data_IF_819850740663
#
_entry.id   IF_819850740663
#
_cell.length_a   1.000
_cell.length_b   1.000
_cell.length_c   1.000
_cell.angle_alpha   90.00
_cell.angle_beta   90.00
_cell.angle_gamma   90.00
#
_symmetry.space_group_name_H-M   'P 1'
#
loop_
_entity.id
_entity.type
_entity.pdbx_description
1 polymer ?
#
# COMPACT_ATOMS: atom_id res chain seq x y z
N UNK A 1 10.78 25.23 -2.93
CA UNK A 1 9.97 24.83 -4.12
C UNK A 1 10.11 23.41 -3.90
N UNK A 2 9.18 22.82 -3.39
CA UNK A 2 9.26 21.25 -3.60
C UNK A 2 8.38 20.78 -4.84
N UNK A 3 9.11 20.49 -5.57
CA UNK A 3 8.88 19.73 -6.74
C UNK A 3 8.05 18.59 -6.75
N UNK A 4 6.44 18.82 -6.62
CA UNK A 4 5.46 18.10 -7.12
C UNK A 4 5.63 16.84 -7.88
N UNK A 5 6.71 15.73 -7.80
CA UNK A 5 6.65 14.69 -8.79
C UNK A 5 5.42 14.08 -8.61
N UNK A 6 4.38 14.59 -9.71
CA UNK A 6 3.15 13.45 -10.25
C UNK A 6 3.79 12.79 -11.16
N UNK A 7 4.00 11.21 -10.66
CA UNK A 7 4.23 10.05 -10.99
C UNK A 7 3.17 9.67 -11.51
N UNK A 8 2.53 8.97 -12.62
CA UNK A 8 1.35 8.52 -12.98
C UNK A 8 1.34 7.29 -12.81
N UNK A 9 0.49 6.41 -13.14
CA UNK A 9 0.24 4.91 -12.27
C UNK A 9 0.86 4.10 -13.27
N UNK A 10 1.72 4.02 -14.30
CA UNK A 10 2.05 3.30 -15.12
C UNK A 10 4.05 3.80 -14.48
N UNK A 11 4.33 4.98 -14.38
CA UNK A 11 5.66 5.72 -13.62
C UNK A 11 5.49 4.37 -12.29
N UNK A 12 4.78 4.32 -11.70
CA UNK A 12 4.52 3.97 -10.11
C UNK A 12 4.95 2.33 -10.71
N UNK A 13 4.56 1.73 -11.21
CA UNK A 13 4.35 0.33 -11.36
C UNK A 13 5.54 -0.19 -11.91
N UNK A 14 6.15 0.94 -12.87
CA UNK A 14 7.52 0.78 -13.78
C UNK A 14 8.45 0.67 -12.78
N UNK A 15 8.48 1.83 -11.74
CA UNK A 15 9.16 2.29 -10.69
C UNK A 15 9.13 0.88 -9.76
N UNK A 16 8.17 0.37 -9.36
CA UNK A 16 7.97 -1.12 -8.70
C UNK A 16 8.76 -2.16 -8.93
N UNK A 17 8.57 -2.29 -10.36
CA UNK A 17 9.30 -3.36 -11.72
C UNK A 17 10.77 -3.40 -11.80
N UNK A 18 11.31 -1.81 -11.15
CA UNK A 18 12.54 -2.13 -11.70
C UNK A 18 13.53 -2.02 -10.29
N UNK A 19 13.06 -1.55 -9.30
CA UNK A 19 13.44 -1.64 -7.35
C UNK A 19 13.56 -3.00 -7.21
N UNK A 20 12.17 -3.53 -7.38
CA UNK A 20 12.58 -5.24 -6.87
C UNK A 20 11.56 -5.96 -7.53
N UNK A 21 11.82 -6.89 -8.94
CA UNK A 21 11.28 -7.55 -9.78
C UNK A 21 11.04 -8.76 -9.27
N UNK A 22 11.56 -9.41 -8.59
CA UNK A 22 11.52 -10.83 -7.87
C UNK A 22 10.43 -11.04 -6.63
N UNK A 23 10.77 -9.76 -5.87
CA UNK A 23 9.68 -9.82 -4.76
C UNK A 23 8.46 -9.53 -5.84
N UNK A 24 8.38 -8.62 -6.19
CA UNK A 24 6.39 -8.95 -7.12
C UNK A 24 6.34 -10.27 -7.52
N UNK A 25 7.64 -10.94 -8.31
CA UNK A 25 6.81 -12.29 -8.84
C UNK A 25 6.44 -12.96 -8.18
N UNK A 26 7.07 -13.42 -6.72
CA UNK A 26 6.65 -14.19 -5.96
C UNK A 26 5.63 -14.01 -5.08
N UNK A 27 5.11 -12.55 -5.11
CA UNK A 27 3.66 -12.21 -4.11
C UNK A 27 2.10 -12.40 -5.33
N UNK A 28 1.65 -13.38 -5.39
CA UNK A 28 0.25 -13.18 -5.54
C UNK A 28 -0.29 -11.85 -5.14
N UNK A 29 -0.98 -11.16 -5.98
CA UNK A 29 -1.53 -9.99 -5.86
C UNK A 29 -3.13 -10.33 -5.24
N UNK A 30 -3.22 -10.32 -4.32
CA UNK A 30 -5.33 -10.25 -4.12
C UNK A 30 -5.55 -8.78 -5.29
N UNK A 31 -6.97 -9.64 -6.09
CA UNK A 31 -7.32 -8.21 -6.52
C UNK A 31 -8.08 -7.66 -6.46
N UNK A 32 -8.25 -6.25 -5.87
CA UNK A 32 -9.23 -5.50 -5.11
C UNK A 32 -9.81 -4.97 -5.91
N UNK A 33 -10.84 -4.23 -5.70
CA UNK A 33 -12.37 -3.43 -6.30
C UNK A 33 -11.70 -2.37 -6.15
N UNK A 34 -11.43 -1.10 -7.02
CA UNK A 34 -10.94 0.17 -7.35
C UNK A 34 -12.38 0.73 -6.52
N UNK A 35 -13.53 0.38 -6.85
CA UNK A 35 -14.71 1.10 -6.60
C UNK A 35 -15.15 0.92 -4.54
N UNK A 36 -14.38 0.56 -3.68
CA UNK A 36 -14.32 0.53 -2.48
C UNK A 36 -13.46 1.65 -2.10
N UNK A 37 -12.54 1.96 -3.18
CA UNK A 37 -11.39 3.17 -2.87
C UNK A 37 -11.42 4.14 -3.38
N UNK A 38 -11.41 5.49 -1.94
CA UNK A 38 -11.79 6.63 -2.92
C UNK A 38 -10.64 7.05 -4.19
N UNK A 39 -11.31 8.11 -4.76
CA UNK A 39 -10.63 8.26 -6.07
C UNK A 39 -8.81 8.83 -5.79
N UNK A 40 -8.65 9.43 -4.91
CA UNK A 40 -7.05 9.85 -4.86
C UNK A 40 -6.61 8.21 -4.42
N UNK A 41 -7.02 7.68 -3.49
CA UNK A 41 -6.02 6.03 -3.57
C UNK A 41 -6.03 5.46 -4.39
N UNK A 42 -6.93 5.21 -5.02
CA UNK A 42 -7.09 3.98 -6.36
C UNK A 42 -5.64 3.55 -6.99
N UNK A 43 -4.43 4.59 -6.86
CA UNK A 43 -3.40 4.50 -7.94
C UNK A 43 -2.46 3.43 -7.00
N UNK A 44 -3.07 3.38 -5.35
CA UNK A 44 -1.90 2.97 -4.85
C UNK A 44 -2.39 1.55 -4.40
N UNK A 45 -3.64 1.11 -5.20
CA UNK A 45 -4.20 -0.10 -5.00
C UNK A 45 -3.03 -1.48 -5.01
N UNK A 46 -2.00 -0.76 -6.44
CA UNK A 46 -0.91 -2.25 -6.29
C UNK A 46 -0.06 -2.30 -5.16
N UNK A 47 0.29 -1.18 -4.48
CA UNK A 47 0.57 -1.74 -3.07
C UNK A 47 0.39 -2.16 -1.99
N UNK A 48 -1.38 -1.91 -1.68
CA UNK A 48 -2.20 -2.30 -1.29
C UNK A 48 -2.05 -4.02 -1.30
N UNK A 49 -2.37 -3.84 -2.31
CA UNK A 49 -2.13 -5.61 -3.21
C UNK A 49 -1.23 -6.44 -2.45
N UNK A 50 0.40 -5.94 -2.52
CA UNK A 50 1.39 -5.98 -2.11
C UNK A 50 1.86 -5.91 -0.58
N UNK A 51 1.30 -5.09 -0.05
CA UNK A 51 1.95 -4.89 1.19
C UNK A 51 0.75 -5.16 1.84
N UNK A 52 -0.37 -5.09 1.64
CA UNK A 52 -1.75 -5.12 2.86
C UNK A 52 -2.24 -6.51 3.42
N UNK A 53 -0.61 -7.24 4.11
CA UNK A 53 -1.12 -8.45 4.29
C UNK A 53 -1.69 -8.00 5.52
N UNK A 54 -2.85 -8.77 5.96
CA UNK A 54 -3.58 -8.31 7.25
C UNK A 54 -3.12 -9.63 8.68
N UNK A 55 -2.77 -10.47 8.17
CA UNK A 55 -1.90 -10.86 9.27
C UNK A 55 -0.87 -10.83 9.73
N UNK A 56 -0.79 -10.20 11.18
CA UNK A 56 0.36 -9.29 11.90
C UNK A 56 1.59 -10.58 11.21
N UNK A 57 1.57 -11.55 11.35
CA UNK A 57 3.02 -12.81 11.40
C UNK A 57 3.21 -13.18 9.79
N UNK A 58 2.26 -12.88 8.70
CA UNK A 58 2.94 -13.27 7.79
C UNK A 58 2.79 -11.49 7.12
N UNK A 59 2.64 -10.77 7.93
CA UNK A 59 3.07 -8.73 7.49
C UNK A 59 4.52 -9.04 7.69
N UNK A 60 4.99 -9.46 9.19
CA UNK A 60 5.92 -9.30 9.66
C UNK A 60 7.05 -9.93 8.64
N UNK A 61 6.80 -11.07 8.48
CA UNK A 61 7.51 -11.83 7.10
C UNK A 61 7.68 -11.46 5.76
N UNK A 62 6.55 -10.80 5.43
CA UNK A 62 6.82 -9.64 3.93
C UNK A 62 7.66 -8.50 4.15
N UNK A 63 7.33 -7.89 5.32
CA UNK A 63 8.19 -7.00 5.49
C UNK A 63 10.13 -7.44 5.74
N UNK A 64 10.23 -8.13 6.57
CA UNK A 64 11.55 -8.68 7.34
C UNK A 64 12.25 -9.16 6.03
N UNK A 65 11.40 -10.16 5.10
CA UNK A 65 12.01 -10.29 3.37
C UNK A 65 12.75 -9.53 2.14
N UNK A 66 11.58 -8.36 2.89
CA UNK A 66 11.56 -6.87 1.55
C UNK A 66 12.79 -6.58 0.85
N UNK A 67 13.44 -6.25 0.04
CA UNK A 67 14.64 -5.33 -0.36
C UNK A 67 14.26 -4.25 0.35
N UNK A 68 15.79 -3.96 1.25
CA UNK A 68 15.46 -2.18 1.49
C UNK A 68 14.67 -1.08 0.93
N UNK A 69 14.62 -1.13 -0.50
CA UNK A 69 14.55 -0.29 -1.55
C UNK A 69 13.16 -0.38 -1.40
N UNK A 70 12.47 -1.32 -0.94
CA UNK A 70 11.07 -1.65 -1.25
C UNK A 70 10.70 -1.16 -0.09
N UNK A 71 11.15 -1.34 0.80
CA UNK A 71 10.36 -0.82 2.52
C UNK A 71 10.72 1.06 2.23
N UNK A 72 11.49 1.56 2.21
CA UNK A 72 12.03 3.17 1.94
C UNK A 72 10.80 3.39 1.06
N UNK A 73 10.64 2.83 -0.21
CA UNK A 73 9.44 3.42 -1.09
C UNK A 73 7.86 3.33 -0.64
N UNK A 74 8.30 2.02 0.69
CA UNK A 74 6.45 2.15 1.02
C UNK A 74 6.76 3.15 1.91
N UNK A 75 7.73 3.66 3.18
CA UNK A 75 7.66 4.54 3.62
C UNK A 75 7.39 6.04 3.38
N UNK A 76 8.41 6.22 2.22
CA UNK A 76 8.12 7.25 1.32
C UNK A 76 6.42 7.28 1.00
N UNK A 77 5.95 6.40 0.57
CA UNK A 77 4.42 6.43 -0.73
C UNK A 77 3.44 6.66 0.75
N UNK A 78 3.52 5.87 2.00
CA UNK A 78 2.42 6.58 3.28
C UNK A 78 2.87 7.92 3.69
N UNK A 79 4.47 8.38 3.76
CA UNK A 79 4.08 9.58 4.47
C UNK A 79 3.75 10.62 2.89
N UNK A 80 3.64 10.58 1.60
CA UNK A 80 3.14 11.15 0.94
C UNK A 80 1.08 11.15 1.05
N UNK A 81 1.02 10.53 1.61
CA UNK A 81 -0.88 9.94 1.56
C UNK A 81 -1.24 9.82 2.75
N UNK A 82 -0.08 10.42 4.10
CA UNK A 82 -0.94 10.27 5.23
C UNK A 82 -2.37 10.81 5.44
N UNK A 83 -2.34 12.15 5.28
CA UNK A 83 -3.38 12.71 5.34
C UNK A 83 -4.58 11.71 4.74
N UNK A 84 -4.43 11.48 3.50
CA UNK A 84 -5.60 10.75 2.83
C UNK A 84 -6.07 9.78 3.37
N UNK A 85 -5.12 8.75 3.96
CA UNK A 85 -4.98 7.88 4.67
C UNK A 85 -6.25 7.77 6.01
N UNK A 86 -5.70 8.90 6.24
CA UNK A 86 -6.11 9.39 7.92
C UNK A 86 -8.07 9.61 7.67
N UNK A 87 -7.65 10.49 6.37
CA UNK A 87 -9.55 10.94 6.38
C UNK A 87 -10.36 9.73 6.35
N UNK A 88 -9.65 8.87 5.02
CA UNK A 88 -10.60 7.67 4.99
C UNK A 88 -10.18 6.41 6.33
N UNK A 89 -9.14 6.19 6.20
CA UNK A 89 -9.08 4.81 7.66
C UNK A 89 -9.78 5.33 8.69
N UNK A 90 -9.93 6.81 9.13
CA UNK A 90 -10.92 6.74 10.00
C UNK A 90 -12.19 7.60 10.03
N UNK A 91 -12.89 6.93 8.99
CA UNK A 91 -14.35 7.39 7.83
C UNK A 91 -15.14 6.16 8.92
N UNK A 92 -16.28 6.31 8.09
CA UNK A 92 -17.24 4.95 8.55
C UNK A 92 -17.22 4.04 8.74
N UNK A 93 -16.28 3.39 7.69
CA UNK A 93 -16.06 2.13 8.24
C UNK A 93 -14.82 1.92 8.96
N UNK A 94 -14.37 2.51 9.51
CA UNK A 94 -13.65 2.01 10.84
C UNK A 94 -14.55 1.69 11.92
N UNK A 95 -15.64 1.92 11.84
CA UNK A 95 -16.73 0.93 12.97
C UNK A 95 -17.91 0.17 11.88
N UNK A 96 -17.44 -0.16 10.95
CA UNK A 96 -18.04 -1.10 10.05
C UNK A 96 -17.55 -2.37 10.87
N UNK A 97 -18.73 -3.09 11.13
CA UNK A 97 -18.32 -4.88 10.89
C UNK A 97 -17.95 -5.96 10.06
N UNK A 98 -18.15 -5.45 8.89
CA UNK A 98 -17.63 -5.95 7.98
C UNK A 98 -17.25 -4.89 6.82
N UNK A 99 -15.72 -4.49 7.24
CA UNK A 99 -14.68 -3.47 6.18
C UNK A 99 -14.65 -4.35 5.56
N UNK A 100 -14.48 -4.11 4.03
CA UNK A 100 -14.17 -4.43 2.76
C UNK A 100 -12.67 -4.98 2.55
N UNK A 101 -12.45 -5.82 2.00
CA UNK A 101 -10.93 -6.21 1.56
C UNK A 101 -10.11 -5.05 1.20
N UNK A 102 -10.52 -3.95 0.29
CA UNK A 102 -9.65 -2.82 0.11
C UNK A 102 -9.18 -2.17 1.54
N UNK A 103 -10.50 -1.88 2.57
CA UNK A 103 -9.79 -1.17 3.83
C UNK A 103 -8.99 -1.74 4.82
N UNK A 104 -9.39 -3.32 4.08
CA UNK A 104 -8.52 -3.68 5.42
C UNK A 104 -6.95 -4.20 4.82
N UNK A 105 -6.71 -3.84 3.14
CA UNK A 105 -5.59 -3.71 2.93
C UNK A 105 -4.52 -2.40 2.47
N UNK A 106 -5.70 -1.89 2.78
CA UNK A 106 -4.41 -0.23 3.20
C UNK A 106 -4.41 0.03 4.60
N UNK A 107 -5.54 -0.42 5.41
CA UNK A 107 -4.81 -0.62 6.97
C UNK A 107 -3.32 -1.38 7.17
N UNK A 108 -3.61 -2.82 6.22
CA UNK A 108 -2.27 -3.24 6.68
C UNK A 108 -1.40 -2.62 6.11
N UNK A 109 -1.49 -2.41 4.97
CA UNK A 109 -0.18 -1.66 4.05
C UNK A 109 0.41 -0.28 4.98
N UNK A 110 -0.47 0.27 5.62
CA UNK A 110 -0.10 1.95 6.71
C UNK A 110 1.01 0.70 7.57
N UNK A 111 0.31 -0.44 8.28
CA UNK A 111 0.99 -0.83 9.50
C UNK A 111 1.95 -1.50 8.97
N UNK A 112 2.43 -2.12 7.92
CA UNK A 112 3.11 -2.82 7.50
C UNK A 112 4.71 -1.72 7.20
N UNK A 113 4.53 -0.24 6.79
CA UNK A 113 5.74 0.84 7.25
C UNK A 113 6.20 1.25 8.84
N UNK A 114 5.49 0.88 9.23
CA UNK A 114 5.64 0.71 11.02
C UNK A 114 6.89 -0.20 11.10
N UNK A 115 6.70 -1.12 10.32
CA UNK A 115 7.97 -2.51 10.88
C UNK A 115 9.51 -2.01 10.28
N UNK A 116 9.59 -0.57 9.51
CA UNK A 116 10.39 -0.44 8.51
C UNK A 116 11.43 0.50 9.73
#
# INVERSE_FOLDING_TARGET
MKAEVHMNDADFLAKMMRLYPDFLREQRGRLLDPSHVPQPLRRYLPLAELWGEADDTERAKLVERAPQSAKDHLVETIALIDDLLDAWLAGPEAESAHPTAEYIAFSAMRMAADFV
#
